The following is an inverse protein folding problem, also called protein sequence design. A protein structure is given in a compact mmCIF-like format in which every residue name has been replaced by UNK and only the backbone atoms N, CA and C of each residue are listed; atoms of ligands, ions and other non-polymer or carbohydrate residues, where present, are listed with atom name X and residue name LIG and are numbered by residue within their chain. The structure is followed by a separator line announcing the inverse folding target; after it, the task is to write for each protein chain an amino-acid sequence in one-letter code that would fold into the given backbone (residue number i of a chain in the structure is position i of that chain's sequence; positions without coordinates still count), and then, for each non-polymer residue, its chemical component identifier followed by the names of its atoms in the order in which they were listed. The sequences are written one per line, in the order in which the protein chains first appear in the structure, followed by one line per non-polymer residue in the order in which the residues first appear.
data_IF_748302305405
#
_entry.id   IF_748302305405
#
_cell.length_a   1.000
_cell.length_b   1.000
_cell.length_c   1.000
_cell.angle_alpha   90.00
_cell.angle_beta   90.00
_cell.angle_gamma   90.00
#
_symmetry.space_group_name_H-M   'P 1'
#
loop_
_entity.id
_entity.type
_entity.pdbx_description
1 polymer ?
#
# COMPACT_ATOMS: atom_id res chain seq x y z
N UNK A 1 41.05 10.01 -68.76
CA UNK A 1 40.35 9.26 -68.69
C UNK A 1 40.25 8.72 -67.12
N UNK A 2 39.58 9.16 -66.25
CA UNK A 2 39.46 8.41 -64.86
C UNK A 2 39.49 7.09 -64.33
N UNK A 3 39.85 6.44 -63.05
CA UNK A 3 39.05 5.77 -62.35
C UNK A 3 39.92 5.21 -61.02
N UNK A 4 39.37 5.84 -60.30
CA UNK A 4 39.93 6.12 -58.70
C UNK A 4 39.02 4.01 -58.40
N UNK A 5 40.29 3.60 -57.48
CA UNK A 5 39.20 2.68 -56.31
C UNK A 5 39.90 2.90 -55.13
N UNK A 6 39.19 3.45 -54.61
CA UNK A 6 39.69 3.80 -53.17
C UNK A 6 38.22 2.55 -52.69
N UNK A 7 39.21 1.61 -51.41
CA UNK A 7 38.71 0.16 -51.46
C UNK A 7 37.84 0.71 -49.84
N UNK A 8 36.29 0.88 -49.74
CA UNK A 8 35.69 1.15 -48.98
C UNK A 8 35.49 0.00 -47.44
N UNK A 9 36.48 0.34 -46.76
CA UNK A 9 36.40 -0.48 -45.38
C UNK A 9 35.36 -0.25 -44.66
N UNK A 10 34.15 -1.22 -45.08
CA UNK A 10 32.87 -1.56 -44.40
C UNK A 10 33.02 -1.59 -42.64
N UNK A 11 33.01 -0.49 -41.73
CA UNK A 11 33.19 -0.75 -40.25
C UNK A 11 31.99 -1.02 -39.50
N UNK A 12 31.66 -2.66 -39.68
CA UNK A 12 30.73 -3.11 -38.99
C UNK A 12 30.77 -2.96 -37.01
N UNK A 13 30.04 -1.79 -37.12
CA UNK A 13 29.68 -0.84 -35.75
C UNK A 13 28.68 -2.14 -35.32
N UNK A 14 29.13 -2.97 -34.54
CA UNK A 14 28.45 -3.86 -33.40
C UNK A 14 28.21 -2.95 -31.68
N UNK A 15 27.07 -2.45 -32.13
CA UNK A 15 26.40 -1.65 -31.26
C UNK A 15 26.11 -2.69 -30.29
N UNK A 16 26.55 -3.16 -29.18
CA UNK A 16 26.47 -3.84 -27.91
C UNK A 16 25.54 -2.62 -27.00
N UNK A 17 24.58 -3.00 -27.39
CA UNK A 17 23.76 -2.37 -26.14
C UNK A 17 23.75 -3.51 -25.11
N UNK A 18 24.51 -2.68 -23.78
CA UNK A 18 23.90 -3.18 -22.58
C UNK A 18 22.93 -2.09 -21.85
N UNK A 19 21.62 -3.26 -21.87
CA UNK A 19 20.77 -3.33 -20.99
C UNK A 19 21.02 -3.21 -19.53
N UNK A 20 21.69 -2.21 -19.34
CA UNK A 20 21.58 -1.78 -17.60
C UNK A 20 20.29 -2.09 -17.20
N UNK A 21 19.90 -3.36 -16.60
CA UNK A 21 18.54 -3.17 -15.82
C UNK A 21 18.16 -1.89 -15.01
N UNK A 22 17.30 -1.40 -14.89
CA UNK A 22 16.71 -0.53 -13.92
C UNK A 22 16.78 -1.35 -12.98
N UNK A 23 17.59 -0.40 -11.77
CA UNK A 23 17.78 -0.99 -10.36
C UNK A 23 16.18 -0.22 -9.54
N UNK A 24 15.65 -1.54 -9.60
CA UNK A 24 14.08 -0.73 -8.60
C UNK A 24 14.96 -0.72 -7.14
N UNK A 25 14.71 0.85 -7.18
CA UNK A 25 14.73 1.05 -5.07
C UNK A 25 13.36 0.60 -4.56
N UNK A 26 13.83 0.54 -3.37
CA UNK A 26 12.38 -0.49 -2.31
C UNK A 26 12.84 0.89 -0.96
N UNK A 27 11.37 0.23 -0.25
CA UNK A 27 11.35 0.94 1.17
C UNK A 27 10.23 -0.10 1.50
N UNK A 28 10.66 -0.87 3.42
CA UNK A 28 9.82 -1.30 3.56
C UNK A 28 9.39 -0.45 4.97
N UNK A 29 7.99 -0.70 4.34
CA UNK A 29 6.54 0.16 5.71
C UNK A 29 6.16 -0.80 6.82
N UNK A 30 6.53 -0.51 7.84
CA UNK A 30 6.02 -1.34 8.87
C UNK A 30 4.78 -0.64 9.70
N UNK A 31 3.45 -1.18 10.10
CA UNK A 31 2.48 -1.08 10.49
C UNK A 31 2.36 -1.83 11.84
N UNK A 32 2.73 -1.25 13.83
CA UNK A 32 2.52 -2.12 14.79
C UNK A 32 1.13 -1.28 15.73
N UNK A 33 0.89 -2.15 16.53
CA UNK A 33 0.05 -1.51 17.92
C UNK A 33 1.33 -2.04 19.12
N UNK A 34 1.85 -0.85 19.58
CA UNK A 34 2.67 -0.98 20.73
C UNK A 34 2.31 -1.76 21.94
N UNK A 35 1.06 -1.57 22.19
CA UNK A 35 0.43 -2.01 23.71
C UNK A 35 0.72 -0.62 24.51
N UNK A 36 0.17 0.18 24.58
CA UNK A 36 0.32 1.73 25.48
C UNK A 36 2.18 1.98 25.42
N UNK A 37 2.64 2.31 24.64
CA UNK A 37 3.62 2.16 24.58
C UNK A 37 4.18 4.39 25.48
N UNK A 38 4.99 4.06 26.37
CA UNK A 38 5.86 3.35 27.16
C UNK A 38 4.78 2.61 28.23
N UNK A 39 4.32 3.29 28.49
CA UNK A 39 3.33 2.44 29.86
C UNK A 39 4.77 2.40 31.05
N UNK A 40 3.85 1.41 32.06
CA UNK A 40 4.85 1.24 32.84
C UNK A 40 5.56 -0.05 32.11
N UNK A 41 5.64 -0.55 31.36
CA UNK A 41 6.42 -1.01 31.01
C UNK A 41 7.30 -1.62 29.71
N UNK A 42 7.54 -0.37 28.99
CA UNK A 42 7.70 0.17 27.92
C UNK A 42 9.67 0.05 27.58
N UNK A 43 10.24 0.49 29.08
CA UNK A 43 11.71 -0.18 29.22
C UNK A 43 12.06 -1.68 29.14
N UNK A 44 11.26 -2.31 29.66
CA UNK A 44 11.17 -4.01 29.73
C UNK A 44 10.76 -4.43 28.40
N UNK A 45 9.99 -3.98 27.78
CA UNK A 45 9.80 -4.47 26.17
C UNK A 45 10.28 -3.90 25.07
N UNK A 46 11.51 -2.80 24.92
CA UNK A 46 12.36 -2.08 24.44
C UNK A 46 13.45 -2.97 23.41
N UNK A 47 14.07 -4.31 24.44
CA UNK A 47 14.88 -5.46 23.77
C UNK A 47 13.37 -6.31 22.99
N UNK A 48 12.71 -6.50 23.49
CA UNK A 48 11.69 -7.12 22.67
C UNK A 48 11.65 -6.74 21.53
N UNK A 49 11.08 -5.26 21.59
CA UNK A 49 10.86 -4.28 19.67
C UNK A 49 12.28 -4.47 19.27
N UNK A 50 13.49 -4.40 19.65
CA UNK A 50 14.90 -4.60 18.94
C UNK A 50 14.88 -5.43 17.90
N UNK A 51 14.90 -7.00 19.14
CA UNK A 51 14.53 -8.17 17.98
C UNK A 51 13.51 -8.65 16.95
N UNK A 52 12.02 -7.87 17.54
CA UNK A 52 11.20 -7.75 16.29
C UNK A 52 11.50 -6.87 15.29
N UNK A 53 11.70 -5.52 15.23
CA UNK A 53 12.40 -4.57 14.50
C UNK A 53 13.63 -5.37 13.55
N UNK A 54 14.12 -5.97 14.31
CA UNK A 54 15.80 -6.38 13.51
C UNK A 54 14.83 -7.55 12.27
N UNK A 55 14.30 -8.19 12.55
CA UNK A 55 13.61 -8.79 11.98
C UNK A 55 12.53 -8.39 10.96
N UNK A 56 11.53 -7.39 11.02
CA UNK A 56 10.92 -6.67 10.01
C UNK A 56 11.42 -6.12 9.20
N UNK A 57 12.81 -5.45 9.96
CA UNK A 57 13.70 -4.31 9.01
C UNK A 57 12.63 -3.37 8.14
N UNK A 58 12.34 -2.60 9.47
CA UNK A 58 11.45 -1.20 8.80
C UNK A 58 12.43 -0.14 7.86
N UNK A 59 11.92 0.55 7.05
CA UNK A 59 12.49 1.96 6.99
C UNK A 59 11.54 3.22 6.95
N UNK A 60 10.05 2.99 6.61
CA UNK A 60 9.19 3.74 7.45
C UNK A 60 8.69 2.75 8.69
N UNK A 61 8.24 2.81 10.35
CA UNK A 61 7.77 2.33 10.74
C UNK A 61 6.81 3.21 11.46
N UNK A 62 5.19 2.67 11.52
CA UNK A 62 3.80 3.50 11.92
C UNK A 62 3.90 2.47 13.15
N UNK A 63 3.25 3.55 14.32
CA UNK A 63 2.74 2.89 15.52
C UNK A 63 1.47 3.49 15.94
N UNK A 64 0.60 2.68 16.77
CA UNK A 64 -0.48 2.56 17.64
C UNK A 64 -0.24 2.48 18.83
N UNK A 65 -1.10 3.46 20.04
CA UNK A 65 -1.11 3.50 21.01
C UNK A 65 -0.06 3.75 21.81
N UNK A 66 0.49 4.71 21.30
CA UNK A 66 1.50 5.91 21.94
C UNK A 66 1.53 6.57 22.70
N UNK A 67 1.54 6.63 23.91
CA UNK A 67 0.98 7.46 24.94
C UNK A 67 1.63 9.09 24.99
N UNK A 68 2.14 9.88 24.43
CA UNK A 68 3.06 10.94 24.66
C UNK A 68 3.82 11.10 24.19
N UNK A 69 4.77 12.11 23.79
CA UNK A 69 6.24 12.56 23.17
C UNK A 69 6.77 12.32 23.92
N UNK A 70 6.87 11.96 25.15
CA UNK A 70 7.59 11.10 26.10
C UNK A 70 8.04 9.65 25.67
N UNK A 71 7.02 9.47 25.30
CA UNK A 71 6.94 8.07 24.79
C UNK A 71 7.79 7.87 23.53
N UNK A 72 7.53 8.70 22.45
CA UNK A 72 8.14 9.08 21.03
C UNK A 72 10.02 8.96 21.23
N UNK A 73 9.70 9.68 22.31
CA UNK A 73 11.32 10.07 22.46
C UNK A 73 11.75 8.80 23.08
N UNK A 74 11.55 7.95 24.13
CA UNK A 74 11.77 6.93 24.05
C UNK A 74 12.40 5.67 23.43
N UNK A 75 11.07 5.56 22.89
CA UNK A 75 11.07 4.83 21.74
C UNK A 75 11.91 4.54 20.64
N UNK A 76 12.42 6.15 20.35
CA UNK A 76 13.43 6.62 19.44
C UNK A 76 14.86 6.31 20.59
N UNK A 77 15.21 6.52 21.49
CA UNK A 77 16.11 6.25 22.47
C UNK A 77 16.81 4.93 22.69
N UNK A 78 15.19 3.87 22.88
CA UNK A 78 15.41 2.91 24.15
C UNK A 78 15.50 1.85 22.62
N UNK A 79 14.71 1.84 21.42
CA UNK A 79 14.67 0.91 20.54
C UNK A 79 15.43 1.08 19.29
N UNK A 80 14.99 2.04 18.70
CA UNK A 80 15.30 2.50 17.03
C UNK A 80 17.02 2.85 17.17
N UNK A 81 17.85 3.50 17.97
CA UNK A 81 19.22 4.35 18.10
C UNK A 81 20.01 2.90 18.09
N UNK A 82 19.88 1.82 19.74
CA UNK A 82 20.62 0.54 19.18
C UNK A 82 21.01 -0.47 18.09
N UNK A 83 19.45 -0.33 17.50
CA UNK A 83 19.01 -0.96 15.86
C UNK A 83 20.26 -0.33 14.84
N UNK A 84 20.26 1.20 14.22
CA UNK A 84 21.11 1.78 13.82
C UNK A 84 20.85 3.55 14.15
N UNK A 85 22.34 3.57 14.67
CA UNK A 85 23.04 4.87 15.71
C UNK A 85 22.67 6.01 14.63
N UNK A 86 21.99 7.11 15.10
CA UNK A 86 21.73 7.72 13.77
C UNK A 86 20.91 8.19 12.58
N UNK A 87 20.15 6.53 12.67
CA UNK A 87 19.51 6.53 11.24
C UNK A 87 18.19 7.19 11.64
N UNK A 88 17.50 7.12 12.60
CA UNK A 88 16.40 7.52 12.90
C UNK A 88 15.82 8.55 13.66
N UNK A 89 14.68 9.46 12.64
CA UNK A 89 13.60 10.11 13.54
C UNK A 89 12.73 10.15 13.56
N UNK A 90 11.99 10.89 14.16
CA UNK A 90 10.41 10.89 14.89
C UNK A 90 9.89 11.83 13.70
N UNK A 91 8.94 11.41 13.18
CA UNK A 91 7.81 12.82 12.50
C UNK A 91 7.18 13.52 13.60
N UNK A 92 6.84 14.69 13.78
CA UNK A 92 5.73 15.23 14.21
C UNK A 92 4.76 14.98 14.66
N UNK A 93 4.44 14.54 15.95
CA UNK A 93 3.73 14.02 16.99
C UNK A 93 2.68 14.78 17.77
N UNK A 94 1.53 13.96 17.38
CA UNK A 94 -0.01 15.14 17.87
C UNK A 94 -0.02 13.78 19.38
N UNK A 95 -1.04 14.82 19.86
CA UNK A 95 -1.00 14.37 21.24
C UNK A 95 -2.30 14.72 21.43
N UNK A 96 -3.05 13.55 21.05
CA UNK A 96 -4.65 13.59 21.35
C UNK A 96 -5.25 13.20 22.75
N UNK A 97 -6.40 13.04 22.72
CA UNK A 97 -7.23 12.54 23.52
C UNK A 97 -7.44 11.56 24.52
N UNK A 98 -6.73 10.03 23.53
CA UNK A 98 -6.75 8.83 24.20
C UNK A 98 -5.01 8.37 23.74
N UNK A 99 -4.72 7.16 23.17
CA UNK A 99 -3.78 6.67 22.71
C UNK A 99 -3.51 7.50 21.01
N UNK A 100 -2.17 7.43 21.11
CA UNK A 100 -1.71 8.26 19.82
C UNK A 100 -0.90 7.37 18.98
N UNK A 101 -0.27 7.78 17.57
CA UNK A 101 0.12 6.98 16.36
C UNK A 101 1.69 8.10 16.21
N UNK A 102 2.52 7.29 16.12
CA UNK A 102 3.61 8.13 15.89
C UNK A 102 4.02 7.39 14.64
N UNK A 103 4.78 8.02 13.30
CA UNK A 103 5.59 8.05 12.48
C UNK A 103 7.43 8.07 12.88
N UNK A 104 8.16 6.71 12.80
CA UNK A 104 9.17 6.72 12.81
C UNK A 104 9.95 6.67 11.79
N UNK A 105 10.91 7.21 11.32
CA UNK A 105 11.39 7.02 9.49
C UNK A 105 12.85 6.79 9.37
N UNK A 106 13.60 6.54 8.89
CA UNK A 106 14.75 6.54 8.27
C UNK A 106 15.37 7.29 7.44
N UNK A 107 16.45 8.58 8.27
CA UNK A 107 16.45 9.84 7.29
C UNK A 107 16.97 9.52 6.21
N UNK A 108 17.60 8.36 5.76
CA UNK A 108 18.68 8.04 4.47
C UNK A 108 17.24 7.65 3.47
N UNK A 109 16.34 7.41 3.66
CA UNK A 109 15.10 6.07 3.23
C UNK A 109 13.93 7.54 2.81
N UNK A 110 13.78 8.30 3.89
CA UNK A 110 12.38 9.75 3.53
C UNK A 110 12.74 11.20 4.46
N UNK A 111 11.62 11.96 3.88
CA UNK A 111 11.48 13.20 4.77
C UNK A 111 10.35 13.61 4.59
N UNK A 112 9.54 14.27 6.15
CA UNK A 112 7.90 14.64 6.13
C UNK A 112 8.26 16.03 5.47
N UNK A 113 6.82 16.22 4.54
CA UNK A 113 6.72 17.49 3.79
C UNK A 113 6.09 17.96 4.94
N UNK A 114 4.39 17.16 4.72
CA UNK A 114 3.35 17.19 6.13
C UNK A 114 3.41 17.07 6.94
N UNK A 115 2.47 17.06 7.71
CA UNK A 115 1.61 16.39 8.75
C UNK A 115 0.65 16.72 8.89
N UNK A 116 -0.51 16.28 9.74
CA UNK A 116 -1.32 17.06 10.17
C UNK A 116 -2.40 15.26 10.77
N UNK A 117 -3.76 15.90 11.49
CA UNK A 117 -4.73 14.60 11.77
C UNK A 117 -6.07 15.38 11.07
N UNK A 118 -6.85 14.12 11.32
CA UNK A 118 -8.25 14.18 10.95
C UNK A 118 -8.66 14.22 12.48
N UNK A 119 -9.84 14.87 13.31
CA UNK A 119 -10.50 15.13 14.21
C UNK A 119 -11.71 14.22 14.28
N UNK A 120 -11.82 13.42 15.03
CA UNK A 120 -12.94 12.06 14.70
C UNK A 120 -13.27 12.61 16.52
N UNK A 121 -14.35 11.73 16.79
CA UNK A 121 -15.41 11.52 18.06
C UNK A 121 -14.36 11.11 18.99
N UNK A 122 -13.16 10.50 18.65
CA UNK A 122 -12.63 9.25 19.48
C UNK A 122 -11.16 8.65 19.71
N UNK A 123 -10.99 8.64 17.82
CA UNK A 123 -9.61 8.59 17.93
C UNK A 123 -9.41 9.55 16.76
N UNK A 124 -8.26 10.05 17.04
CA UNK A 124 -7.71 10.73 15.70
C UNK A 124 -6.92 10.27 14.77
N UNK A 125 -7.04 10.70 13.45
CA UNK A 125 -6.43 9.87 12.81
C UNK A 125 -5.56 10.90 11.85
N UNK A 126 -3.66 10.26 12.56
CA UNK A 126 -2.93 11.32 11.71
C UNK A 126 -2.41 11.13 10.53
N UNK A 127 -2.00 11.86 9.76
CA UNK A 127 -1.39 11.50 8.09
C UNK A 127 -0.36 12.58 7.75
N UNK A 128 0.38 11.58 7.72
CA UNK A 128 2.40 12.43 6.94
C UNK A 128 2.38 12.34 4.95
N UNK A 129 2.76 13.64 4.74
CA UNK A 129 3.14 13.47 3.75
C UNK A 129 4.32 13.29 3.65
N UNK A 130 4.74 12.03 2.50
CA UNK A 130 6.47 11.67 2.64
C UNK A 130 7.04 12.13 1.40
N UNK A 131 8.64 12.55 1.40
CA UNK A 131 9.10 12.18 -0.01
C UNK A 131 10.28 11.14 0.24
N UNK A 132 10.74 10.42 -0.76
CA UNK A 132 11.09 9.02 -0.47
C UNK A 132 12.50 9.47 -1.02
N UNK A 133 13.58 9.39 -0.68
CA UNK A 133 14.71 10.37 -0.98
C UNK A 133 15.27 9.82 -2.19
N UNK A 134 15.39 8.46 -2.46
CA UNK A 134 15.87 7.79 -4.10
C UNK A 134 14.92 7.80 -5.02
N UNK A 135 13.61 7.68 -4.81
CA UNK A 135 12.68 8.02 -5.78
C UNK A 135 12.47 9.59 -6.19
N UNK A 136 12.32 10.49 -5.19
CA UNK A 136 11.55 11.48 -5.16
C UNK A 136 10.22 11.45 -5.15
N UNK A 137 9.63 10.27 -5.45
CA UNK A 137 8.16 10.08 -5.24
C UNK A 137 7.72 11.15 -4.13
N UNK A 138 6.18 10.64 -3.87
CA UNK A 138 5.80 11.54 -2.78
C UNK A 138 4.78 10.41 -2.07
N UNK A 139 4.55 10.23 -1.24
CA UNK A 139 3.50 9.30 -0.09
C UNK A 139 2.79 9.88 0.87
N UNK A 140 1.51 9.81 0.11
CA UNK A 140 0.45 10.22 1.47
C UNK A 140 0.40 9.15 2.81
N UNK A 141 0.87 8.66 3.82
CA UNK A 141 0.34 7.77 4.74
C UNK A 141 -0.57 8.31 5.52
N UNK A 142 -1.77 7.42 6.52
CA UNK A 142 -2.29 7.55 7.40
C UNK A 142 -2.56 6.38 8.09
N UNK A 143 -2.37 6.76 9.22
CA UNK A 143 -2.35 5.94 10.21
C UNK A 143 -3.02 5.93 11.57
N UNK A 144 -4.07 5.01 11.75
CA UNK A 144 -5.78 4.83 12.90
C UNK A 144 -4.98 3.71 13.71
N UNK A 145 -6.17 3.88 14.78
CA UNK A 145 -5.99 3.36 15.90
C UNK A 145 -7.64 3.48 16.26
N UNK A 146 -8.89 2.55 15.47
CA UNK A 146 -10.36 2.87 15.13
C UNK A 146 -11.01 1.86 16.59
N UNK A 147 -12.05 2.60 17.37
CA UNK A 147 -12.46 1.95 18.13
C UNK A 147 -12.80 0.72 18.25
N UNK A 148 -12.29 0.03 19.30
CA UNK A 148 -11.91 -1.13 19.75
C UNK A 148 -13.88 -2.21 20.14
N UNK A 149 -13.20 -3.11 20.25
CA UNK A 149 -14.52 -4.15 20.95
C UNK A 149 -15.82 -4.26 20.25
N UNK A 150 -16.64 -5.87 20.07
CA UNK A 150 -17.53 -5.95 19.54
C UNK A 150 -18.63 -5.35 19.75
N UNK A 151 -19.79 -4.98 19.09
CA UNK A 151 -21.13 -4.75 19.12
C UNK A 151 -21.76 -3.62 17.84
N UNK A 152 -22.73 -3.63 17.61
CA UNK A 152 -22.96 -2.73 16.57
C UNK A 152 -23.16 -1.16 17.04
N UNK A 153 -22.88 -0.49 18.30
CA UNK A 153 -22.40 0.32 18.55
C UNK A 153 -21.32 1.01 18.41
N UNK A 154 -20.61 0.20 18.64
CA UNK A 154 -18.55 0.49 18.49
C UNK A 154 -18.39 -0.11 16.86
N UNK A 155 -19.05 -0.82 16.07
CA UNK A 155 -19.36 -0.96 14.71
C UNK A 155 -19.64 0.72 14.01
N UNK A 156 -20.98 0.94 14.64
CA UNK A 156 -21.11 2.43 14.26
C UNK A 156 -20.39 3.67 14.52
N UNK A 157 -19.34 3.71 15.78
CA UNK A 157 -17.97 4.30 16.06
C UNK A 157 -17.33 4.08 15.20
N UNK A 158 -16.90 3.22 14.82
CA UNK A 158 -15.79 2.99 13.87
C UNK A 158 -16.26 2.99 12.24
N UNK A 159 -17.26 3.21 11.87
CA UNK A 159 -17.87 3.58 10.78
C UNK A 159 -17.96 5.49 10.64
N UNK A 160 -18.42 5.68 11.89
CA UNK A 160 -18.20 6.94 12.05
C UNK A 160 -16.72 8.11 11.98
N UNK A 161 -15.64 7.27 12.27
CA UNK A 161 -14.46 7.68 12.34
C UNK A 161 -13.86 7.37 10.67
N UNK A 162 -14.57 6.38 9.72
CA UNK A 162 -13.84 6.13 8.62
C UNK A 162 -14.76 6.82 7.88
N UNK A 163 -15.86 7.84 8.29
CA UNK A 163 -16.41 8.67 7.18
C UNK A 163 -15.58 10.27 7.05
N UNK A 164 -14.89 10.16 8.30
CA UNK A 164 -14.13 11.55 8.38
C UNK A 164 -13.14 11.21 7.53
N UNK A 165 -12.15 10.13 7.30
CA UNK A 165 -11.23 9.56 6.57
C UNK A 165 -11.33 9.70 5.69
N UNK A 166 -12.83 8.92 5.18
CA UNK A 166 -13.08 9.02 3.43
C UNK A 166 -13.17 10.04 2.68
N UNK A 167 -13.79 11.18 4.01
CA UNK A 167 -14.17 12.34 3.24
C UNK A 167 -12.30 13.24 2.51
N UNK A 168 -11.25 12.99 3.79
CA UNK A 168 -10.03 13.41 3.53
C UNK A 168 -9.33 12.44 2.33
N UNK A 169 -9.63 11.47 2.28
CA UNK A 169 -9.41 10.77 0.73
C UNK A 169 -10.38 10.99 -0.33
N UNK A 170 -11.33 11.12 -0.36
CA UNK A 170 -11.98 11.36 -1.29
C UNK A 170 -11.93 13.29 -1.82
N UNK A 171 -11.16 13.67 -0.69
CA UNK A 171 -10.75 15.41 -1.32
C UNK A 171 -9.10 15.01 -1.94
N UNK A 172 -8.54 14.49 -1.74
CA UNK A 172 -6.97 13.98 -2.21
C UNK A 172 -7.07 14.17 -4.28
N UNK A 173 -6.04 15.02 -4.47
CA UNK A 173 -5.98 14.88 -5.94
C UNK A 173 -5.91 13.65 -6.54
N UNK A 174 -6.19 13.46 -7.61
CA UNK A 174 -6.72 11.97 -8.31
C UNK A 174 -5.01 11.72 -8.63
N UNK A 175 -4.55 10.35 -8.71
CA UNK A 175 -3.61 9.58 -8.95
C UNK A 175 -2.03 10.07 -7.50
N UNK A 176 -2.55 10.29 -6.42
CA UNK A 176 -1.79 10.81 -4.92
C UNK A 176 -1.93 9.23 -4.87
N UNK A 177 -0.33 8.80 -4.58
CA UNK A 177 0.29 7.66 -3.78
C UNK A 177 -0.75 7.75 -1.98
N UNK A 178 -1.14 6.58 -1.88
CA UNK A 178 -1.71 6.86 -0.38
C UNK A 178 -1.54 5.56 -0.09
N UNK A 179 -1.35 5.19 0.95
CA UNK A 179 -1.54 4.31 2.06
C UNK A 179 -2.13 4.54 3.29
N UNK A 180 -3.23 3.81 3.95
CA UNK A 180 -3.79 3.94 5.05
C UNK A 180 -3.71 2.43 5.66
N UNK A 181 -2.77 2.79 7.24
CA UNK A 181 -2.89 1.74 7.69
C UNK A 181 -3.00 2.03 9.21
N UNK A 182 -2.91 0.96 10.03
CA UNK A 182 -2.63 0.82 11.47
C UNK A 182 -3.69 -0.12 11.97
N UNK A 183 -4.37 -0.16 13.31
CA UNK A 183 -5.41 -0.89 14.21
C UNK A 183 -6.89 -0.66 13.62
N UNK A 184 -7.52 -1.29 12.56
CA UNK A 184 -9.01 -0.79 12.37
C UNK A 184 -9.93 -1.68 13.19
N UNK A 185 -9.92 -2.55 14.12
CA UNK A 185 -10.74 -3.42 15.29
C UNK A 185 -11.61 -4.03 14.60
N UNK A 186 -11.85 -3.94 13.21
CA UNK A 186 -12.90 -4.80 12.59
C UNK A 186 -12.83 -6.30 12.46
N UNK A 187 -14.03 -7.27 13.19
CA UNK A 187 -14.49 -8.10 12.81
C UNK A 187 -14.61 -8.86 11.78
N UNK A 188 -15.28 -8.38 11.15
CA UNK A 188 -15.87 -9.00 9.79
C UNK A 188 -15.78 -7.64 8.77
N UNK A 189 -15.50 -8.15 7.55
CA UNK A 189 -15.85 -7.26 6.27
C UNK A 189 -17.11 -6.93 5.97
N UNK A 190 -18.44 -7.79 6.84
CA UNK A 190 -19.77 -6.89 6.65
C UNK A 190 -19.78 -5.53 7.54
N UNK A 191 -18.98 -5.23 8.31
CA UNK A 191 -19.01 -4.56 9.01
C UNK A 191 -19.14 -2.68 8.26
N UNK A 192 -19.87 -1.65 8.76
CA UNK A 192 -20.45 -0.77 7.68
C UNK A 192 -18.55 0.34 7.44
N UNK A 193 -17.78 -0.03 8.76
CA UNK A 193 -16.33 0.64 8.24
C UNK A 193 -16.07 0.10 6.99
N UNK A 194 -15.45 -1.21 6.84
CA UNK A 194 -14.97 -1.81 5.90
C UNK A 194 -15.99 -1.70 4.38
N UNK A 195 -17.13 -1.47 4.93
CA UNK A 195 -17.94 -1.63 3.49
C UNK A 195 -17.46 -0.15 2.73
N UNK A 196 -17.43 0.91 3.62
CA UNK A 196 -17.32 2.27 3.33
C UNK A 196 -16.22 2.58 2.51
N UNK A 197 -14.56 2.18 3.09
CA UNK A 197 -13.56 2.19 2.64
C UNK A 197 -13.27 1.40 1.33
N UNK A 198 -13.60 0.55 1.22
CA UNK A 198 -14.10 -0.18 0.34
C UNK A 198 -15.03 0.32 -1.36
N UNK A 199 -15.48 1.17 -0.70
CA UNK A 199 -16.90 1.19 -1.68
C UNK A 199 -16.21 2.37 -2.78
N UNK A 200 -16.85 2.15 -4.07
CA UNK A 200 -15.73 2.49 -5.39
C UNK A 200 -15.95 4.45 -5.20
N UNK A 201 -14.97 4.81 -5.56
CA UNK A 201 -14.74 6.03 -5.35
C UNK A 201 -13.43 6.97 -5.01
N UNK A 202 -13.05 7.93 -5.45
CA UNK A 202 -11.57 8.56 -5.46
C UNK A 202 -10.85 8.05 -4.24
N UNK A 203 -11.46 8.42 -3.19
CA UNK A 203 -10.62 7.38 -2.14
C UNK A 203 -11.35 6.12 -1.34
N UNK A 204 -10.90 5.29 -2.64
CA UNK A 204 -11.42 4.00 -2.59
C UNK A 204 -9.85 3.51 -1.86
N UNK A 205 -10.26 2.25 -0.68
CA UNK A 205 -8.91 1.65 -0.43
C UNK A 205 -9.23 0.09 -1.25
N UNK A 206 -7.79 -0.47 -1.22
CA UNK A 206 -7.62 -1.84 -1.99
C UNK A 206 -7.04 -2.56 -1.02
N UNK A 207 -7.54 -4.35 -1.06
CA UNK A 207 -7.00 -5.09 0.04
C UNK A 207 -5.65 -6.06 -0.36
N UNK A 208 -4.82 -6.09 -0.35
CA UNK A 208 -3.76 -6.35 -1.15
C UNK A 208 -4.00 -7.94 -1.24
N UNK A 209 -4.11 -8.46 0.16
CA UNK A 209 -4.64 -9.99 0.51
C UNK A 209 -6.04 -10.67 0.02
N UNK A 210 -6.50 -9.93 -0.54
CA UNK A 210 -8.18 -10.23 -1.14
C UNK A 210 -9.04 -10.90 -0.02
N UNK A 211 -8.63 -10.76 1.60
CA UNK A 211 -8.80 -11.88 2.17
C UNK A 211 -10.27 -11.31 2.84
N UNK A 212 -11.35 -11.07 2.33
CA UNK A 212 -12.45 -10.26 2.82
C UNK A 212 -13.46 -11.29 3.54
N UNK A 213 -13.92 -11.40 5.13
CA UNK A 213 -14.84 -12.11 5.21
C UNK A 213 -15.28 -11.71 6.83
N UNK A 214 -14.97 -12.70 7.88
CA UNK A 214 -15.13 -12.66 9.46
C UNK A 214 -13.92 -12.99 9.95
N UNK A 215 -13.51 -12.29 10.38
CA UNK A 215 -11.98 -12.46 10.69
C UNK A 215 -11.57 -13.18 12.22
N UNK A 216 -12.34 -12.88 12.76
CA UNK A 216 -12.63 -13.60 14.44
C UNK A 216 -12.81 -14.76 14.34
N UNK A 217 -12.37 -15.14 15.27
CA UNK A 217 -12.13 -16.67 15.58
C UNK A 217 -12.34 -17.65 14.21
N UNK A 218 -12.02 -17.19 13.17
CA UNK A 218 -12.30 -18.05 11.98
C UNK A 218 -11.09 -18.51 11.14
N UNK A 219 -10.84 -20.42 11.18
CA UNK A 219 -9.95 -21.12 10.61
C UNK A 219 -9.64 -20.27 9.36
N UNK A 220 -10.77 -20.32 8.22
CA UNK A 220 -10.42 -20.12 7.07
C UNK A 220 -9.10 -18.71 7.06
N UNK A 221 -9.21 -17.43 8.10
CA UNK A 221 -8.41 -16.49 7.94
C UNK A 221 -7.36 -16.64 8.76
N UNK A 222 -7.31 -17.78 9.39
CA UNK A 222 -6.12 -17.80 10.56
C UNK A 222 -4.50 -17.11 9.89
N UNK A 223 -3.66 -17.90 8.70
CA UNK A 223 -3.31 -17.02 8.06
C UNK A 223 -2.72 -15.30 8.17
N UNK A 224 -3.43 -14.78 8.51
CA UNK A 224 -4.01 -13.10 8.19
C UNK A 224 -4.33 -12.50 9.46
N UNK A 225 -4.48 -13.35 10.38
CA UNK A 225 -4.51 -12.75 12.26
C UNK A 225 -3.48 -12.28 12.55
N UNK A 226 -3.88 -10.58 13.59
CA UNK A 226 -2.65 -10.64 13.52
C UNK A 226 -2.66 -9.57 15.14
N UNK A 227 -3.92 -10.28 15.84
CA UNK A 227 -3.90 -10.35 17.41
C UNK A 227 -4.22 -11.74 18.07
N UNK A 228 -4.15 -12.23 18.84
CA UNK A 228 -3.29 -11.42 19.95
C UNK A 228 -2.26 -12.60 19.93
N UNK A 229 -1.15 -12.35 20.30
CA UNK A 229 0.23 -12.84 20.60
C UNK A 229 0.42 -13.81 21.81
N UNK A 230 -1.10 -13.71 22.36
CA UNK A 230 -1.03 -14.08 24.30
C UNK A 230 -1.82 -14.74 24.54
N UNK A 231 -2.39 -15.53 25.42
CA UNK A 231 -3.23 -16.19 25.74
C UNK A 231 -3.61 -16.14 27.05
N UNK A 232 -2.62 -14.90 28.14
CA UNK A 232 -2.58 -14.31 28.82
C UNK A 232 -2.21 -12.76 29.35
N UNK A 233 -2.81 -12.29 30.22
CA UNK A 233 -2.68 -10.86 30.39
C UNK A 233 -0.94 -10.64 31.30
N UNK A 234 -0.08 -9.40 30.39
CA UNK A 234 1.01 -8.98 31.51
C UNK A 234 0.86 -8.31 30.63
N UNK A 235 1.26 -6.89 31.94
CA UNK A 235 1.69 -5.50 31.19
C UNK A 235 0.45 -4.90 30.10
N UNK A 236 -1.24 -5.50 30.29
CA UNK A 236 -2.29 -5.32 29.41
C UNK A 236 -2.59 -5.71 28.19
N UNK A 237 -3.77 -5.19 27.94
CA UNK A 237 -3.79 -6.00 26.17
C UNK A 237 -4.70 -6.85 26.08
N UNK A 238 -5.01 -7.27 24.97
CA UNK A 238 -6.21 -8.89 24.48
C UNK A 238 -5.55 -10.17 24.98
N UNK A 239 -6.26 -10.90 25.06
CA UNK A 239 -6.01 -12.11 25.49
C UNK A 239 -6.68 -12.99 24.65
N UNK A 240 -6.18 -14.59 24.39
CA UNK A 240 -6.87 -15.56 23.49
C UNK A 240 -6.34 -16.13 22.78
N UNK A 241 -5.35 -15.68 22.33
CA UNK A 241 -4.69 -16.56 21.13
C UNK A 241 -4.61 -15.65 19.62
N UNK A 242 -3.97 -16.06 18.56
CA UNK A 242 -4.12 -15.61 17.38
C UNK A 242 -5.78 -15.52 16.19
N UNK A 243 -6.59 -15.02 16.66
CA UNK A 243 -8.03 -15.11 16.03
C UNK A 243 -8.67 -13.96 15.37
N UNK A 244 -7.82 -12.53 15.67
CA UNK A 244 -8.65 -11.50 14.94
C UNK A 244 -7.56 -11.42 14.00
N UNK A 245 -7.87 -10.59 12.54
CA UNK A 245 -7.31 -9.90 11.26
C UNK A 245 -7.91 -7.99 11.74
N UNK A 246 -7.00 -7.26 12.69
CA UNK A 246 -7.31 -6.20 13.45
C UNK A 246 -6.56 -5.13 12.38
N UNK A 247 -4.96 -5.54 11.60
CA UNK A 247 -4.66 -4.68 11.29
C UNK A 247 -4.63 -5.04 9.84
N UNK A 248 -4.41 -3.34 9.32
CA UNK A 248 -3.96 -3.44 7.80
C UNK A 248 -3.36 -2.58 7.01
N UNK A 249 -2.83 -3.11 5.84
CA UNK A 249 -2.22 -1.62 4.55
C UNK A 249 -3.05 -1.76 3.86
N UNK A 250 -3.85 -0.93 3.52
CA UNK A 250 -4.70 -0.92 2.49
C UNK A 250 -4.01 0.36 1.86
N UNK A 251 -3.90 0.17 0.62
CA UNK A 251 -3.09 1.07 -0.88
C UNK A 251 -4.50 1.71 -1.63
N UNK A 252 -4.23 2.80 -1.80
CA UNK A 252 -5.39 3.84 -2.78
C UNK A 252 -4.95 2.76 -4.04
N UNK A 253 -5.86 3.12 -5.04
CA UNK A 253 -5.44 2.84 -7.00
C UNK A 253 -4.11 3.37 -7.01
N UNK A 254 -3.66 4.14 -6.85
CA UNK A 254 -2.34 4.77 -7.55
C UNK A 254 -1.07 3.75 -7.16
N UNK A 255 -1.33 3.06 -5.74
CA UNK A 255 -0.22 2.32 -5.66
C UNK A 255 -0.17 1.02 -5.91
N UNK A 256 -1.03 0.98 -6.62
CA UNK A 256 -1.46 -0.86 -7.58
C UNK A 256 -1.43 -0.55 -9.24
N UNK A 257 -1.39 0.79 -9.79
CA UNK A 257 -1.58 0.68 -11.20
C UNK A 257 -0.37 0.61 -12.27
N UNK A 258 0.91 0.61 -11.66
CA UNK A 258 1.95 -0.05 -12.04
C UNK A 258 2.96 1.32 -12.81
N UNK A 259 2.34 2.74 -12.29
CA UNK A 259 3.03 3.81 -12.52
C UNK A 259 4.13 4.50 -11.39
N UNK A 260 5.52 4.66 -11.18
CA UNK A 260 5.93 5.16 -10.13
C UNK A 260 6.34 4.62 -9.19
N UNK A 261 5.75 5.03 -7.94
CA UNK A 261 5.82 3.85 -6.66
C UNK A 261 4.64 3.06 -6.51
N UNK A 262 4.95 2.19 -6.35
CA UNK A 262 4.08 0.55 -6.40
C UNK A 262 4.07 -0.14 -4.30
N UNK A 263 2.59 -0.18 -4.44
CA UNK A 263 2.79 -1.29 -3.41
C UNK A 263 2.88 -2.66 -3.69
N UNK A 264 3.76 -3.42 -3.35
CA UNK A 264 4.17 -5.11 -3.38
C UNK A 264 3.37 -6.29 -2.85
N UNK A 265 2.28 -6.36 -3.33
CA UNK A 265 1.56 -7.22 -2.80
C UNK A 265 2.11 -8.52 -2.69
N UNK A 266 2.90 -8.98 -3.17
CA UNK A 266 3.43 -10.46 -2.27
C UNK A 266 4.67 -10.19 -1.25
N UNK A 267 4.94 -8.87 -0.80
CA UNK A 267 5.62 -8.43 0.43
C UNK A 267 4.93 -8.40 1.27
N UNK A 268 3.62 -8.45 1.50
CA UNK A 268 2.35 -8.09 2.73
C UNK A 268 2.69 -9.60 3.37
N UNK A 269 3.31 -9.28 5.04
CA UNK A 269 3.66 -10.32 5.99
C UNK A 269 3.12 -9.83 6.98
N UNK A 270 2.27 -10.39 7.79
CA UNK A 270 1.92 -10.33 9.14
C UNK A 270 3.20 -11.16 9.74
N UNK A 271 3.83 -10.75 10.35
CA UNK A 271 5.23 -11.22 10.90
C UNK A 271 5.18 -12.33 11.74
N UNK A 272 5.43 -13.37 12.16
CA UNK A 272 5.09 -14.82 13.01
C UNK A 272 3.97 -14.95 12.85
N UNK A 273 3.17 -14.62 12.06
CA UNK A 273 1.60 -15.21 11.87
C UNK A 273 2.42 -16.50 10.98
N UNK A 274 1.82 -18.36 11.22
CA UNK A 274 1.77 -19.31 10.51
C UNK A 274 0.82 -19.83 10.24
N UNK A 275 -0.50 -19.24 10.69
CA UNK A 275 -1.48 -19.83 10.93
C UNK A 275 -2.05 -21.20 11.59
N UNK A 276 -0.94 -21.63 11.92
CA UNK A 276 -0.97 -22.68 13.06
C UNK A 276 -1.67 -22.42 14.62
N UNK A 277 -1.15 -21.33 14.79
CA UNK A 277 -1.65 -20.49 16.08
C UNK A 277 -2.67 -20.07 16.57
N UNK A 278 -4.06 -20.43 15.60
CA UNK A 278 -5.08 -19.96 16.00
C UNK A 278 -5.81 -20.21 17.27
N UNK A 279 -6.58 -19.20 18.29
CA UNK A 279 -6.01 -19.57 19.43
C UNK A 279 -5.36 -19.92 20.33
N UNK A 280 -4.22 -19.94 20.08
CA UNK A 280 -2.93 -20.09 20.98
C UNK A 280 -2.02 -19.24 20.75
N UNK A 281 -1.03 -19.08 21.99
CA UNK A 281 -0.11 -18.05 22.12
C UNK A 281 0.99 -18.28 20.98
N UNK A 282 1.38 -17.51 20.70
CA UNK A 282 2.56 -17.43 19.18
C UNK A 282 4.13 -18.37 19.83
N UNK A 283 3.59 -18.27 21.03
CA UNK A 283 5.11 -19.38 21.83
C UNK A 283 4.15 -21.01 22.07
N UNK A 284 3.55 -21.30 21.76
CA UNK A 284 3.10 -22.53 22.05
C UNK A 284 3.58 -23.56 21.14
N UNK A 285 4.90 -24.01 21.25
CA UNK A 285 5.45 -25.16 20.12
C UNK A 285 6.19 -24.55 19.51
N UNK A 286 6.02 -24.80 18.12
CA UNK A 286 6.76 -24.46 17.54
C UNK A 286 6.44 -22.90 16.37
N UNK A 287 6.25 -21.99 16.08
CA UNK A 287 6.14 -21.37 15.05
C UNK A 287 6.59 -21.28 13.94
N UNK A 288 6.31 -21.44 13.20
CA UNK A 288 6.78 -21.69 11.61
C UNK A 288 7.14 -20.72 10.86
N UNK A 289 6.31 -19.58 11.06
CA UNK A 289 7.16 -18.44 10.29
C UNK A 289 8.57 -17.56 10.64
N UNK A 290 8.80 -17.95 12.19
CA UNK A 290 9.79 -17.06 12.62
C UNK A 290 10.79 -17.77 13.38
N UNK A 291 11.78 -17.38 13.99
CA UNK A 291 12.83 -18.41 14.97
C UNK A 291 11.94 -17.99 16.41
N UNK A 292 12.24 -18.85 16.93
CA UNK A 292 11.98 -19.19 18.35
C UNK A 292 12.25 -17.64 19.46
N UNK A 293 13.30 -17.09 19.42
CA UNK A 293 14.04 -15.91 19.78
C UNK A 293 12.96 -14.73 19.16
N UNK A 294 12.70 -14.45 17.73
CA UNK A 294 11.66 -13.75 17.13
C UNK A 294 10.30 -13.50 18.38
N UNK A 295 9.52 -15.20 17.89
CA UNK A 295 8.44 -15.91 18.84
C UNK A 295 7.92 -15.25 19.89
N UNK A 296 9.18 -15.45 20.25
CA UNK A 296 9.51 -14.24 21.92
C UNK A 296 9.42 -13.38 22.06
N UNK A 297 10.08 -12.64 21.41
CA UNK A 297 9.90 -11.11 21.23
C UNK A 297 8.87 -10.94 20.82
N UNK A 298 7.99 -11.07 20.08
CA UNK A 298 6.67 -10.70 19.27
C UNK A 298 5.71 -10.82 20.95
N UNK A 299 5.63 -12.48 21.38
CA UNK A 299 4.90 -12.27 22.59
C UNK A 299 5.00 -11.62 23.62
N UNK A 300 6.28 -10.78 23.78
CA UNK A 300 6.79 -10.29 24.79
C UNK A 300 6.55 -8.31 25.02
N UNK A 301 6.98 -8.22 23.38
CA UNK A 301 6.40 -7.03 23.00
C UNK A 301 5.31 -5.91 22.61
N UNK A 302 4.07 -7.01 22.61
CA UNK A 302 2.60 -6.66 22.11
C UNK A 302 1.95 -7.84 22.10
N UNK A 303 0.95 -7.34 22.11
CA UNK A 303 -0.53 -7.84 21.64
C UNK A 303 -0.46 -8.38 20.41
N UNK A 304 -0.11 -7.48 19.60
CA UNK A 304 -0.48 -7.23 18.37
C UNK A 304 0.57 -7.85 17.12
N UNK A 305 0.50 -8.27 16.28
CA UNK A 305 1.89 -8.59 15.48
C UNK A 305 2.11 -7.90 14.48
N UNK A 306 3.68 -6.73 13.85
CA UNK A 306 3.63 -6.42 13.02
C UNK A 306 3.26 -6.46 11.44
N UNK A 307 2.77 -5.97 11.04
CA UNK A 307 2.65 -5.66 9.81
C UNK A 307 3.08 -5.30 8.73
N UNK A 308 3.94 -5.97 7.75
CA UNK A 308 4.95 -5.45 6.50
C UNK A 308 4.86 -5.18 5.18
N UNK A 309 4.64 -4.37 4.40
CA UNK A 309 4.96 -4.29 2.90
C UNK A 309 6.07 -3.11 2.65
N UNK A 310 6.25 -3.96 1.21
CA UNK A 310 7.54 -3.16 0.72
C UNK A 310 6.74 -2.02 -0.08
N UNK A 311 6.79 -0.87 -0.39
CA UNK A 311 6.96 0.07 -1.72
C UNK A 311 8.03 -0.18 -2.61
N UNK A 312 7.65 -0.47 -3.89
CA UNK A 312 8.80 -0.36 -5.72
C UNK A 312 8.64 0.85 -5.90
N UNK A 313 9.43 1.53 -6.79
CA UNK A 313 9.54 2.28 -8.05
C UNK A 313 10.62 1.44 -9.19
N UNK A 314 10.70 1.54 -10.02
CA UNK A 314 11.47 1.41 -10.83
C UNK A 314 12.44 2.51 -11.33
N UNK A 315 13.61 2.54 -10.99
CA UNK A 315 14.47 3.89 -11.50
C UNK A 315 13.88 3.79 -13.06
N UNK A 316 13.26 4.84 -13.33
CA UNK A 316 13.46 5.33 -14.52
C UNK A 316 14.99 5.82 -15.37
N UNK A 317 15.94 5.25 -15.53
CA UNK A 317 17.14 5.42 -16.41
C UNK A 317 16.50 6.06 -17.20
N UNK A 318 16.58 7.07 -17.97
CA UNK A 318 16.23 8.14 -18.69
C UNK A 318 17.85 7.42 -19.99
N UNK A 319 17.35 5.94 -20.36
CA UNK A 319 17.16 5.93 -21.56
C UNK A 319 15.88 5.13 -22.00
N UNK A 320 14.63 5.23 -21.67
CA UNK A 320 13.82 4.80 -21.84
C UNK A 320 13.76 3.68 -22.99
N UNK A 321 13.63 2.55 -22.49
CA UNK A 321 13.40 1.40 -23.54
C UNK A 321 11.83 1.58 -24.39
N UNK A 322 12.30 1.92 -25.14
CA UNK A 322 10.94 1.82 -25.76
C UNK A 322 10.15 1.06 -26.21
N UNK A 323 8.98 0.57 -25.50
CA UNK A 323 8.20 -0.39 -26.06
C UNK A 323 8.44 -0.90 -26.96
N UNK A 324 8.52 -2.21 -26.86
CA UNK A 324 8.71 -3.19 -27.99
C UNK A 324 7.21 -3.24 -28.60
N UNK A 325 6.24 -3.25 -27.75
CA UNK A 325 5.00 -3.37 -28.49
C UNK A 325 4.12 -2.61 -27.56
N UNK A 326 3.24 -2.09 -28.46
CA UNK A 326 1.85 -1.17 -27.92
C UNK A 326 1.09 -1.88 -26.59
N UNK A 327 0.77 -1.77 -25.38
CA UNK A 327 -0.39 -2.27 -24.63
C UNK A 327 -1.94 -1.15 -24.05
N UNK A 328 -2.52 -1.89 -23.73
CA UNK A 328 -4.11 -1.15 -23.75
C UNK A 328 -4.34 -1.80 -22.14
N UNK A 329 -4.09 -1.25 -21.22
CA UNK A 329 -5.01 -1.40 -20.30
C UNK A 329 -6.23 -1.29 -19.92
N UNK A 330 -7.10 -2.04 -18.64
CA UNK A 330 -8.36 -1.44 -18.72
C UNK A 330 -8.81 -1.70 -17.51
N UNK A 331 -8.72 -0.88 -16.14
CA UNK A 331 -9.02 -1.11 -14.74
C UNK A 331 -10.00 0.49 -13.93
N UNK A 332 -10.92 0.01 -13.43
CA UNK A 332 -11.64 -1.44 -12.95
C UNK A 332 -12.35 -1.89 -14.36
N UNK A 333 -12.12 -3.45 -14.74
CA UNK A 333 -13.06 -4.15 -15.14
C UNK A 333 -13.12 -5.53 -15.04
N UNK A 334 -14.37 -6.02 -14.62
CA UNK A 334 -15.82 -5.08 -14.74
C UNK A 334 -15.33 -3.65 -14.05
N UNK A 335 -16.67 -2.30 -14.68
CA UNK A 335 -16.97 -1.32 -14.40
C UNK A 335 -18.14 -0.54 -14.13
N UNK A 336 -18.03 0.19 -13.01
CA UNK A 336 -19.79 0.83 -13.28
C UNK A 336 -19.59 2.57 -12.52
N UNK A 337 -20.09 3.48 -13.42
CA UNK A 337 -20.00 3.62 -15.05
C UNK A 337 -18.70 3.96 -15.75
N UNK A 338 -17.81 3.90 -14.71
CA UNK A 338 -16.35 5.07 -14.95
C UNK A 338 -15.16 4.06 -15.10
N UNK A 339 -14.12 3.83 -15.97
CA UNK A 339 -13.04 3.08 -15.91
C UNK A 339 -12.07 4.07 -16.43
N UNK A 340 -11.01 3.61 -15.97
CA UNK A 340 -9.82 4.04 -16.44
C UNK A 340 -8.81 3.16 -17.60
N UNK A 341 -8.58 3.73 -18.85
CA UNK A 341 -7.88 2.77 -20.31
C UNK A 341 -6.87 3.76 -20.21
N UNK A 342 -5.70 3.23 -19.78
CA UNK A 342 -4.35 3.20 -19.68
C UNK A 342 -3.51 2.39 -21.86
N UNK A 343 -2.82 3.51 -21.97
CA UNK A 343 -1.99 2.55 -23.01
C UNK A 343 -0.78 3.30 -23.48
N UNK A 344 0.07 2.25 -23.69
CA UNK A 344 1.41 2.66 -23.55
C UNK A 344 1.95 2.45 -24.89
N UNK A 345 2.30 3.67 -25.99
CA UNK A 345 3.12 3.45 -27.34
C UNK A 345 4.72 3.21 -27.00
N UNK A 346 4.84 2.49 -28.04
CA UNK A 346 6.61 2.19 -28.40
C UNK A 346 7.28 3.74 -28.79
N UNK A 347 6.33 4.11 -29.97
CA UNK A 347 6.82 5.90 -30.34
C UNK A 347 5.87 6.85 -30.21
N UNK A 348 6.39 7.87 -30.17
CA UNK A 348 5.67 9.09 -30.13
C UNK A 348 4.78 9.31 -31.86
N UNK A 349 3.91 9.69 -31.94
CA UNK A 349 2.94 9.63 -33.21
C UNK A 349 1.84 9.97 -33.00
N UNK A 350 1.00 9.99 -33.87
CA UNK A 350 -0.39 10.25 -34.28
C UNK A 350 -1.21 8.83 -33.45
N UNK A 351 -2.14 9.13 -32.43
CA UNK A 351 -2.73 7.70 -31.83
C UNK A 351 -4.23 8.40 -31.59
N UNK A 352 -4.89 7.27 -31.66
CA UNK A 352 -6.42 7.35 -31.84
C UNK A 352 -6.53 5.98 -30.55
N UNK A 353 -7.54 6.52 -29.25
CA UNK A 353 -8.49 5.19 -28.61
C UNK A 353 -9.71 4.85 -28.90
N UNK A 354 -10.04 4.67 -29.50
CA UNK A 354 -11.91 4.44 -29.76
C UNK A 354 -12.54 3.24 -28.97
N UNK A 355 -13.77 3.14 -28.67
CA UNK A 355 -14.46 2.03 -27.77
C UNK A 355 -16.02 2.17 -28.59
N UNK A 356 -15.83 0.60 -29.32
CA UNK A 356 -16.86 0.07 -29.93
C UNK A 356 -18.15 -1.20 -29.56
N UNK A 357 -18.86 -1.21 -29.52
CA UNK A 357 -20.11 -2.25 -29.10
C UNK A 357 -19.85 -3.17 -29.97
N UNK A 358 -20.78 -4.07 -29.32
CA UNK A 358 -20.26 -5.86 -30.02
C UNK A 358 -20.90 -6.05 -31.37
N UNK A 359 -21.68 -4.77 -32.04
CA UNK A 359 -21.91 -4.26 -33.46
C UNK A 359 -20.64 -4.22 -34.08
N UNK A 360 -20.00 -3.39 -33.26
CA UNK A 360 -18.68 -2.78 -34.16
C UNK A 360 -18.76 -1.39 -34.62
N UNK A 361 -20.11 -0.95 -33.73
CA UNK A 361 -20.25 0.55 -33.68
C UNK A 361 -19.56 1.53 -32.94
N UNK A 362 -19.11 2.38 -33.16
CA UNK A 362 -18.04 3.26 -32.17
C UNK A 362 -19.08 3.83 -31.21
N UNK A 363 -19.20 3.60 -30.16
CA UNK A 363 -19.55 4.71 -29.11
C UNK A 363 -19.18 5.62 -28.80
N UNK A 364 -17.18 5.60 -28.02
CA UNK A 364 -16.99 6.39 -28.11
C UNK A 364 -15.21 6.71 -28.86
N UNK A 365 -14.95 8.19 -28.60
CA UNK A 365 -13.77 8.19 -28.68
C UNK A 365 -12.88 9.06 -27.82
N UNK A 366 -12.01 8.22 -27.28
CA UNK A 366 -11.46 8.83 -26.23
C UNK A 366 -9.88 9.64 -25.59
N UNK A 367 -9.91 9.47 -27.24
CA UNK A 367 -8.29 9.77 -27.32
C UNK A 367 -7.93 10.13 -29.09
N UNK A 368 -7.74 11.31 -29.63
CA UNK A 368 -7.03 11.31 -30.82
C UNK A 368 -6.36 12.67 -31.11
N UNK A 369 -5.10 12.61 -31.07
CA UNK A 369 -3.98 13.14 -31.45
C UNK A 369 -2.61 12.63 -31.70
N UNK A 370 -1.46 13.90 -31.39
CA UNK A 370 -0.34 13.13 -31.06
C UNK A 370 0.03 12.65 -29.67
N UNK A 371 0.71 11.53 -29.43
CA UNK A 371 0.58 10.91 -28.07
C UNK A 371 2.56 11.40 -27.64
N UNK A 372 2.65 11.31 -26.95
CA UNK A 372 4.47 11.04 -26.63
C UNK A 372 4.68 9.46 -26.64
N UNK A 373 5.64 9.27 -26.84
CA UNK A 373 6.18 7.48 -26.47
C UNK A 373 5.68 7.23 -24.97
N UNK A 374 5.49 6.19 -24.42
CA UNK A 374 5.11 6.05 -23.54
C UNK A 374 3.69 5.98 -22.71
N UNK A 375 3.19 6.20 -21.13
CA UNK A 375 2.37 5.57 -20.59
C UNK A 375 1.27 7.05 -20.74
N UNK A 376 -0.05 7.22 -21.42
CA UNK A 376 -0.90 7.90 -21.33
C UNK A 376 -2.16 7.04 -20.38
N UNK A 377 -2.85 8.05 -19.99
CA UNK A 377 -4.59 7.25 -19.35
C UNK A 377 -5.36 8.24 -19.54
N UNK A 378 -6.87 7.86 -19.98
CA UNK A 378 -7.61 8.51 -20.06
C UNK A 378 -9.04 7.66 -19.50
N UNK A 379 -9.95 8.32 -18.71
CA UNK A 379 -10.99 8.03 -18.23
C UNK A 379 -12.22 8.02 -18.84
N UNK A 380 -12.69 7.06 -18.79
CA UNK A 380 -14.10 6.50 -19.33
C UNK A 380 -15.23 6.63 -18.67
N UNK A 381 -16.07 7.41 -18.89
CA UNK A 381 -17.82 7.51 -17.93
C UNK A 381 -18.75 7.04 -19.39
N UNK A 382 -19.44 5.87 -19.39
CA UNK A 382 -19.82 5.29 -20.12
C UNK A 382 -21.33 5.67 -20.20
N UNK A 383 -22.02 6.55 -19.31
CA UNK A 383 -22.89 7.47 -19.38
C UNK A 383 -24.24 6.39 -19.36
N UNK A 384 -25.19 6.58 -20.80
CA UNK A 384 -26.37 5.92 -20.60
C UNK A 384 -25.97 4.28 -21.11
N UNK A 385 -25.06 3.95 -21.61
CA UNK A 385 -24.93 3.02 -22.30
C UNK A 385 -25.58 1.79 -21.26
N UNK A 386 -25.95 0.67 -22.18
CA UNK A 386 -26.54 -0.20 -21.68
C UNK A 386 -25.25 -1.17 -20.92
N UNK A 387 -25.78 -2.19 -20.10
CA UNK A 387 -24.45 -2.83 -19.71
C UNK A 387 -24.13 -3.74 -20.42
N UNK A 388 -22.97 -4.31 -20.42
CA UNK A 388 -22.62 -5.49 -21.49
C UNK A 388 -20.68 -5.27 -21.53
N UNK A 389 -21.08 -5.86 -22.98
CA UNK A 389 -19.01 -6.09 -23.61
C UNK A 389 -19.05 -5.09 -23.93
N UNK A 390 -18.28 -4.40 -24.40
CA UNK A 390 -17.35 -3.24 -25.09
C UNK A 390 -15.72 -3.69 -25.80
N UNK A 391 -15.54 -3.07 -26.72
CA UNK A 391 -14.46 -3.41 -27.28
C UNK A 391 -12.94 -1.68 -27.08
N UNK A 392 -12.39 -1.90 -26.58
CA UNK A 392 -11.26 -0.71 -26.94
C UNK A 392 -10.27 -1.34 -27.88
N UNK A 393 -10.08 0.21 -28.88
CA UNK A 393 -9.17 0.12 -29.74
C UNK A 393 -8.07 0.90 -29.73
N UNK A 394 -6.61 0.94 -29.31
CA UNK A 394 -5.90 1.51 -29.57
C UNK A 394 -5.33 1.52 -30.83
N UNK A 395 -5.26 2.83 -31.68
CA UNK A 395 -4.42 2.83 -32.94
C UNK A 395 -3.38 3.51 -33.21
N UNK A 396 -2.60 3.34 -34.07
CA UNK A 396 -0.96 4.13 -34.15
C UNK A 396 -1.04 4.12 -35.76
N UNK A 397 -0.65 5.29 -36.25
CA UNK A 397 -0.77 5.68 -37.37
C UNK A 397 -1.31 5.30 -38.32
N UNK A 398 -2.74 5.23 -37.54
CA UNK A 398 -3.82 4.56 -38.25
C UNK A 398 -4.35 3.29 -38.32
N UNK A 399 -3.24 2.45 -37.76
CA UNK A 399 -3.29 0.99 -37.79
C UNK A 399 -3.93 0.37 -36.35
N UNK A 400 -4.44 -0.77 -36.02
CA UNK A 400 -5.02 -1.24 -34.50
C UNK A 400 -3.41 -1.63 -34.09
N UNK A 401 -3.30 -1.44 -32.97
CA UNK A 401 -1.92 -1.69 -32.14
C UNK A 401 -2.13 -2.98 -31.20
N UNK A 402 -2.96 -1.93 -30.35
CA UNK A 402 -3.53 -3.51 -28.78
C UNK A 402 -5.37 -3.18 -29.01
N UNK A 403 -5.83 -3.67 -28.22
CA UNK A 403 -7.12 -3.79 -27.66
C UNK A 403 -7.80 -4.82 -26.82
N UNK A 404 -8.63 -4.21 -26.07
CA UNK A 404 -8.71 -4.79 -24.20
C UNK A 404 -10.43 -4.72 -24.88
N UNK A 405 -11.23 -5.81 -23.85
CA UNK A 405 -12.24 -6.04 -23.57
C UNK A 405 -12.97 -5.30 -22.39
N UNK A 406 -14.00 -4.68 -22.45
CA UNK A 406 -14.55 -3.88 -21.27
C UNK A 406 -16.14 -4.47 -20.96
N UNK A 407 -16.25 -4.83 -19.52
CA UNK A 407 -17.72 -5.15 -18.94
C UNK A 407 -18.42 -3.84 -18.21
N UNK A 408 -19.36 -3.35 -18.77
CA UNK A 408 -19.89 -2.77 -17.95
C UNK A 408 -21.15 -3.06 -16.92
N UNK A 409 -21.09 -3.02 -15.87
CA UNK A 409 -22.06 -3.58 -15.18
C UNK A 409 -23.42 -2.76 -14.77
N UNK A 410 -23.27 -1.34 -14.67
CA UNK A 410 -24.21 -0.61 -13.86
C UNK A 410 -24.58 -0.86 -12.42
#
# INVERSE_FOLDING_TARGET
MAASRQGARLALLLLTALAAAAQAGQVRLVSHNLLNYPGSTGAARAPHFQTVLAAAAPDLLLVQEMLGQSGVDQFLAQVLEPLAPGAWSAAPFHDGFDTDRALFLRADCASVLAAGWLDTALRDIDWWDLRLAASGDTLRVYNLHLKASQGSSEEQRRYEECLVLRASLDALPAGRAVLVCGDFNLYTAAEPAWQLLRSPGPGQLFDPLAAEGAWHDNPAFATVHSQSTRTSDFGGGATGGLDDRFDFLLPGAALLDGLGLELEPASYLTLGNDGAHLNLSIVTGVNGAVSAEVAQALHEASDHLPLCVDLSWSESTAVAELPTAARLDVWPNPFNPTTRLRFRLPLAGPARLEIFDPQGRRVARLFAGEAPAGSLAVDWQAGSLPAGLYLAILSQDGRPVARSKLVLLR
#
